data_IF_044301143953
#
_entry.id   IF_044301143953
#
_cell.length_a   1.000
_cell.length_b   1.000
_cell.length_c   1.000
_cell.angle_alpha   90.00
_cell.angle_beta   90.00
_cell.angle_gamma   90.00
#
_symmetry.space_group_name_H-M   'P 1'
#
loop_
_entity.id
_entity.type
_entity.pdbx_description
1 polymer ?
#
# COMPACT_ATOMS: atom_id res chain seq x y z
N UNK A 1 29.32 -44.98 5.25
CA UNK A 1 28.83 -43.21 5.47
C UNK A 1 28.91 -42.40 4.90
N UNK A 2 27.50 -42.21 4.75
CA UNK A 2 26.54 -41.25 4.18
C UNK A 2 26.97 -39.67 4.24
N UNK A 3 27.08 -39.21 3.62
CA UNK A 3 27.24 -37.39 3.40
C UNK A 3 26.14 -37.05 2.82
N UNK A 4 24.96 -36.50 4.08
CA UNK A 4 23.99 -35.29 3.79
C UNK A 4 24.57 -33.96 3.28
N UNK A 5 24.16 -33.77 1.88
CA UNK A 5 24.83 -32.58 1.27
C UNK A 5 23.88 -31.41 1.86
N UNK A 6 23.25 -30.73 2.56
CA UNK A 6 22.78 -29.78 2.98
C UNK A 6 22.74 -28.70 1.90
N UNK A 7 21.70 -28.63 0.96
CA UNK A 7 21.57 -27.31 -0.07
C UNK A 7 20.88 -26.55 0.79
N UNK A 8 21.63 -25.35 1.05
CA UNK A 8 21.23 -24.17 1.66
C UNK A 8 20.89 -23.27 0.46
N UNK A 9 19.86 -23.90 -0.52
CA UNK A 9 19.48 -22.70 -1.29
C UNK A 9 18.96 -21.20 -0.65
N UNK A 10 20.17 -20.28 -0.84
CA UNK A 10 20.14 -19.29 -0.23
C UNK A 10 18.95 -18.56 -0.93
N UNK A 11 17.40 -17.56 -0.19
CA UNK A 11 16.67 -17.25 -0.57
C UNK A 11 17.26 -16.08 -0.72
N UNK A 12 18.41 -15.29 -1.61
CA UNK A 12 18.31 -14.07 -2.13
C UNK A 12 17.39 -13.10 -2.50
N UNK A 13 16.15 -13.22 -1.54
CA UNK A 13 15.35 -11.85 -1.72
C UNK A 13 16.08 -10.94 -1.93
N UNK A 14 15.41 -10.34 -3.64
CA UNK A 14 16.19 -8.51 -3.44
C UNK A 14 15.14 -7.50 -2.55
N UNK A 15 16.06 -7.24 -1.46
CA UNK A 15 15.18 -6.54 -0.64
C UNK A 15 14.81 -5.24 -1.28
N UNK A 16 14.12 -4.77 -2.04
CA UNK A 16 13.37 -3.79 -2.77
C UNK A 16 13.70 -2.59 -1.55
N UNK A 17 14.76 -2.24 -1.44
CA UNK A 17 14.54 -0.39 -0.51
C UNK A 17 13.85 0.14 -1.52
N UNK A 18 12.73 0.15 -0.96
CA UNK A 18 11.66 1.60 -1.14
C UNK A 18 12.01 2.29 -0.85
N UNK A 19 13.20 3.26 -2.10
CA UNK A 19 13.71 4.46 -0.95
C UNK A 19 12.86 5.54 -1.08
N UNK A 20 12.29 6.26 0.31
CA UNK A 20 11.62 7.28 0.38
C UNK A 20 11.98 8.26 -0.83
N UNK A 21 11.74 8.48 -1.49
CA UNK A 21 11.40 9.44 -2.73
C UNK A 21 10.65 10.69 -1.65
N UNK A 22 11.08 11.74 -1.87
CA UNK A 22 10.79 13.15 -1.27
C UNK A 22 9.82 13.62 -2.69
N UNK A 23 9.05 14.96 -1.81
CA UNK A 23 8.33 15.85 -2.75
C UNK A 23 9.81 16.32 -3.39
N UNK A 24 10.41 16.95 -3.04
CA UNK A 24 11.39 17.55 -4.00
C UNK A 24 11.93 16.58 -5.00
N UNK A 25 12.41 15.31 -4.54
CA UNK A 25 12.76 14.70 -5.85
C UNK A 25 11.57 14.49 -6.79
N UNK A 26 10.30 14.24 -6.50
CA UNK A 26 9.27 14.27 -7.93
C UNK A 26 9.22 15.36 -8.73
N UNK A 27 9.35 16.47 -8.13
CA UNK A 27 9.64 18.01 -8.65
C UNK A 27 11.11 17.35 -9.61
N UNK A 28 12.17 17.12 -9.29
CA UNK A 28 13.33 17.30 -9.74
C UNK A 28 13.34 16.40 -11.13
N UNK A 29 12.80 15.44 -10.95
CA UNK A 29 12.27 13.99 -12.06
C UNK A 29 11.37 14.75 -13.33
N UNK A 30 10.07 15.53 -12.60
CA UNK A 30 9.33 16.55 -13.51
C UNK A 30 10.41 17.65 -14.44
N UNK A 31 10.92 18.31 -13.91
CA UNK A 31 11.69 19.41 -14.29
C UNK A 31 12.38 18.31 -15.55
N UNK A 32 13.00 17.34 -15.16
CA UNK A 32 14.05 16.89 -16.16
C UNK A 32 13.70 16.24 -17.27
N UNK A 33 12.31 15.63 -17.11
CA UNK A 33 11.24 15.19 -18.22
C UNK A 33 10.95 15.74 -18.85
N UNK A 34 10.11 17.02 -18.78
CA UNK A 34 10.04 18.12 -19.15
C UNK A 34 10.87 18.55 -20.32
N UNK A 35 12.04 18.98 -19.36
CA UNK A 35 13.19 19.61 -20.25
C UNK A 35 13.65 18.75 -21.53
N UNK A 36 13.35 16.89 -21.53
CA UNK A 36 13.46 16.19 -22.51
C UNK A 36 12.41 16.13 -23.20
N UNK A 37 11.78 16.72 -23.11
CA UNK A 37 10.21 17.09 -23.69
C UNK A 37 10.29 17.96 -24.93
N UNK A 38 11.46 19.00 -24.49
CA UNK A 38 11.78 20.21 -25.57
C UNK A 38 12.25 19.30 -27.13
N UNK A 39 13.13 18.35 -26.65
CA UNK A 39 13.37 17.58 -27.69
C UNK A 39 12.90 17.02 -28.80
N UNK A 40 11.40 16.79 -28.71
CA UNK A 40 10.85 16.72 -29.51
C UNK A 40 10.39 17.57 -30.96
N UNK A 41 10.34 16.81 -32.17
CA UNK A 41 10.07 17.60 -33.27
C UNK A 41 8.64 18.26 -33.50
N UNK A 42 7.31 18.21 -32.80
CA UNK A 42 6.47 18.36 -33.28
C UNK A 42 5.99 18.88 -31.55
N UNK A 43 4.88 20.03 -31.47
CA UNK A 43 4.13 20.45 -31.14
C UNK A 43 3.33 19.59 -30.05
N UNK A 44 2.46 18.91 -30.93
CA UNK A 44 1.43 18.05 -30.35
C UNK A 44 2.19 16.58 -29.19
N UNK A 45 3.82 16.10 -29.92
CA UNK A 45 3.99 15.04 -29.07
C UNK A 45 4.83 15.62 -28.07
N UNK A 46 5.15 17.24 -28.18
CA UNK A 46 5.48 18.09 -27.22
C UNK A 46 4.80 18.26 -25.76
N UNK A 47 3.47 18.32 -26.16
CA UNK A 47 2.40 18.87 -25.01
C UNK A 47 1.64 17.25 -24.98
N UNK A 48 1.93 16.17 -25.36
CA UNK A 48 1.62 14.75 -25.08
C UNK A 48 2.97 14.55 -24.03
N UNK A 49 4.11 14.63 -24.00
CA UNK A 49 5.15 14.48 -23.52
C UNK A 49 4.76 15.09 -22.25
N UNK A 50 4.63 16.46 -21.97
CA UNK A 50 4.70 17.40 -21.17
C UNK A 50 3.75 16.85 -19.88
N UNK A 51 2.57 16.16 -20.04
CA UNK A 51 1.28 15.57 -20.27
C UNK A 51 1.29 14.41 -19.28
N UNK A 52 2.42 13.71 -19.77
CA UNK A 52 2.65 12.63 -18.94
C UNK A 52 3.78 13.30 -17.84
N UNK A 53 4.77 13.63 -18.25
CA UNK A 53 5.71 14.48 -16.77
C UNK A 53 4.79 14.87 -15.59
N UNK A 54 3.59 15.39 -16.22
CA UNK A 54 3.16 15.96 -14.85
C UNK A 54 1.89 14.92 -14.49
N UNK A 55 1.31 13.83 -14.95
CA UNK A 55 1.01 12.44 -14.49
C UNK A 55 1.81 12.21 -13.80
N UNK A 56 3.03 11.75 -13.63
CA UNK A 56 3.94 11.13 -12.68
C UNK A 56 4.71 11.75 -11.56
N UNK A 57 4.75 12.95 -12.41
CA UNK A 57 4.69 13.85 -10.90
C UNK A 57 3.37 13.60 -9.97
N UNK A 58 1.91 14.42 -10.47
CA UNK A 58 1.08 13.99 -9.47
C UNK A 58 0.96 12.24 -8.95
N UNK A 59 1.55 11.33 -9.38
CA UNK A 59 1.45 10.52 -8.67
C UNK A 59 2.62 10.24 -7.57
N UNK A 60 4.18 10.56 -7.64
CA UNK A 60 4.60 10.38 -7.12
C UNK A 60 4.29 11.37 -5.70
N UNK A 61 3.74 12.76 -5.76
CA UNK A 61 3.27 13.33 -5.14
C UNK A 61 2.43 12.98 -3.91
N UNK A 62 1.38 12.21 -5.00
CA UNK A 62 0.36 11.64 -4.47
C UNK A 62 0.55 10.55 -2.95
N UNK A 63 1.29 9.85 -3.46
CA UNK A 63 2.19 8.76 -3.12
C UNK A 63 2.69 8.89 -1.67
N UNK A 64 3.59 10.14 -1.97
CA UNK A 64 4.02 10.85 -0.36
C UNK A 64 3.39 11.40 0.87
N UNK A 65 1.99 12.07 -0.21
CA UNK A 65 1.38 12.47 0.60
C UNK A 65 0.60 11.37 1.46
N UNK A 66 -0.46 10.33 0.50
CA UNK A 66 -0.52 9.17 1.35
C UNK A 66 -0.01 8.85 2.11
N UNK A 67 1.36 8.30 1.87
CA UNK A 67 2.56 7.53 3.02
C UNK A 67 2.34 8.74 4.25
N UNK A 68 1.95 9.82 4.26
CA UNK A 68 2.14 11.15 5.18
C UNK A 68 1.05 10.73 6.16
N UNK A 69 -0.04 10.37 5.49
CA UNK A 69 -1.38 10.45 5.66
C UNK A 69 -1.79 9.43 6.58
N UNK A 70 -0.95 8.23 6.09
CA UNK A 70 -1.80 6.71 7.00
C UNK A 70 -1.28 6.33 8.38
N UNK A 71 -0.69 7.43 9.21
CA UNK A 71 -0.38 7.53 10.52
C UNK A 71 -2.12 8.14 11.22
N UNK A 72 -2.33 8.88 10.65
CA UNK A 72 -3.48 9.73 11.05
C UNK A 72 -4.41 8.88 10.67
N UNK A 73 -4.97 8.31 9.42
CA UNK A 73 -5.85 7.31 9.11
C UNK A 73 -5.70 6.40 10.35
N UNK A 74 -4.44 5.72 10.32
CA UNK A 74 -4.63 4.55 11.99
C UNK A 74 -5.33 5.13 12.83
N UNK A 75 -4.52 5.87 13.48
CA UNK A 75 -5.29 6.35 14.79
C UNK A 75 -6.93 6.77 14.40
N UNK A 76 -7.43 7.60 13.72
CA UNK A 76 -8.67 7.56 13.40
C UNK A 76 -9.78 6.09 13.05
N UNK A 77 -9.26 5.19 12.68
CA UNK A 77 -9.60 3.78 12.69
C UNK A 77 -9.57 3.35 14.12
N UNK A 78 -8.20 3.38 14.82
CA UNK A 78 -8.47 2.86 16.00
C UNK A 78 -9.59 3.44 17.20
N UNK A 79 -9.54 5.07 16.70
CA UNK A 79 -10.55 5.35 18.06
C UNK A 79 -11.91 5.51 17.39
N UNK A 80 -12.33 4.68 15.91
CA UNK A 80 -13.41 4.37 15.69
C UNK A 80 -14.03 3.20 16.29
N UNK A 81 -13.36 2.05 15.88
CA UNK A 81 -13.37 0.83 16.48
C UNK A 81 -13.40 0.29 17.66
N UNK A 82 -12.90 1.73 18.56
CA UNK A 82 -13.41 1.92 20.55
C UNK A 82 -14.21 2.68 20.30
N UNK A 83 -15.00 3.43 19.77
CA UNK A 83 -16.17 3.94 19.98
C UNK A 83 -17.57 3.13 19.69
N UNK A 84 -16.98 1.79 18.85
CA UNK A 84 -18.11 1.43 17.81
C UNK A 84 -17.99 0.04 19.26
N UNK A 85 -17.02 -0.48 19.84
CA UNK A 85 -17.20 -1.81 20.78
C UNK A 85 -17.23 -0.71 21.86
N UNK A 86 -17.60 0.54 22.21
CA UNK A 86 -18.46 0.98 23.83
C UNK A 86 -19.87 1.25 23.19
N UNK A 87 -19.95 1.28 21.93
CA UNK A 87 -21.28 1.94 22.23
C UNK A 87 -21.87 0.24 21.56
N UNK A 88 -21.60 -0.63 20.91
CA UNK A 88 -22.20 -1.91 20.38
C UNK A 88 -22.22 -3.15 21.63
N UNK A 89 -20.71 -2.85 21.90
CA UNK A 89 -20.48 -4.13 23.35
C UNK A 89 -21.54 -4.20 24.27
N UNK A 90 -22.09 -2.74 25.25
CA UNK A 90 -22.79 -2.82 26.06
C UNK A 90 -24.42 -3.25 25.48
N UNK A 91 -24.65 -3.38 24.09
CA UNK A 91 -26.31 -3.16 23.63
C UNK A 91 -26.10 -4.82 23.16
N UNK A 92 -25.47 -5.39 22.40
CA UNK A 92 -25.25 -6.32 22.06
C UNK A 92 -24.98 -7.64 22.94
N UNK A 93 -25.80 -8.61 23.22
CA UNK A 93 -26.07 -9.61 23.95
C UNK A 93 -24.72 -10.70 23.28
N UNK A 94 -23.74 -11.02 24.25
CA UNK A 94 -22.91 -11.64 23.49
C UNK A 94 -23.22 -13.25 23.61
N UNK A 95 -23.50 -13.63 22.34
CA UNK A 95 -23.99 -15.11 22.05
C UNK A 95 -23.58 -16.21 23.24
N UNK A 96 -23.73 -16.66 24.42
CA UNK A 96 -24.10 -17.50 25.20
C UNK A 96 -23.82 -18.61 24.14
N UNK A 97 -22.75 -19.72 24.60
CA UNK A 97 -22.66 -21.02 24.01
C UNK A 97 -23.22 -21.54 23.45
N UNK A 98 -23.58 -21.68 22.03
CA UNK A 98 -24.95 -22.64 21.30
C UNK A 98 -24.66 -24.02 21.52
N UNK A 99 -25.54 -25.02 22.29
CA UNK A 99 -25.47 -26.07 22.50
C UNK A 99 -25.17 -27.01 21.55
N UNK A 100 -23.89 -27.28 21.23
CA UNK A 100 -23.83 -28.79 20.50
C UNK A 100 -25.08 -29.25 19.90
N UNK A 101 -25.73 -29.32 18.66
CA UNK A 101 -26.77 -30.20 18.69
C UNK A 101 -26.24 -31.46 18.53
N UNK A 102 -25.95 -32.34 19.04
CA UNK A 102 -26.26 -33.98 18.90
C UNK A 102 -26.89 -34.30 17.30
N UNK A 103 -26.80 -34.87 16.44
CA UNK A 103 -27.30 -35.07 15.75
C UNK A 103 -27.52 -36.74 16.14
N UNK A 104 -28.93 -37.13 16.21
CA UNK A 104 -28.86 -38.45 16.17
C UNK A 104 -30.04 -38.90 15.44
N UNK A 105 -28.87 -39.79 14.55
CA UNK A 105 -29.36 -40.26 13.21
C UNK A 105 -29.10 -41.37 13.21
N UNK A 106 -29.62 -42.34 14.10
CA UNK A 106 -30.13 -43.91 14.43
C UNK A 106 -31.20 -44.22 13.63
N UNK A 107 -30.95 -44.21 12.39
CA UNK A 107 -32.17 -45.84 12.19
C UNK A 107 -31.73 -46.98 11.10
#
# INVERSE_FOLDING_TARGET
>A
MKLAAVFIASFLFPVFAYGQTSLKECFAQHNQCVANCFELDSEGSQASCIAQCAGAEATCAGEIGLESTKPFIRKKTEQLEQLLEDFFGDILPQDEPTPEFKNQSET
#
